data_IF_698906514312
#
_entry.id   IF_698906514312
#
_cell.length_a   1.000
_cell.length_b   1.000
_cell.length_c   1.000
_cell.angle_alpha   90.00
_cell.angle_beta   90.00
_cell.angle_gamma   90.00
#
_symmetry.space_group_name_H-M   'P 1'
#
loop_
_entity.id
_entity.type
_entity.pdbx_description
1 polymer ?
#
# COMPACT_ATOMS: atom_id res chain seq x y z
N UNK A 1 -6.09 19.74 -40.12
CA UNK A 1 -5.25 19.09 -41.43
C UNK A 1 -4.92 17.05 -40.52
N UNK A 2 -4.88 16.58 -41.09
CA UNK A 2 -4.70 15.19 -40.57
C UNK A 2 -3.10 14.89 -41.40
N UNK A 3 -2.28 14.44 -40.37
CA UNK A 3 -0.85 14.29 -41.58
C UNK A 3 -0.77 12.98 -41.02
N UNK A 4 -0.67 11.84 -41.94
CA UNK A 4 -0.09 10.39 -42.00
C UNK A 4 1.17 10.16 -41.83
N UNK A 5 2.07 11.03 -42.08
CA UNK A 5 3.56 10.78 -43.21
C UNK A 5 3.77 9.61 -41.57
N UNK A 6 3.51 9.70 -40.55
CA UNK A 6 4.19 8.54 -39.09
C UNK A 6 2.91 8.71 -38.56
N UNK A 7 2.48 7.43 -38.79
CA UNK A 7 1.36 6.64 -37.87
C UNK A 7 2.30 5.50 -36.60
N UNK A 8 1.55 5.64 -35.31
CA UNK A 8 2.45 4.83 -34.40
C UNK A 8 0.79 3.71 -34.31
N UNK A 9 0.94 2.72 -34.60
CA UNK A 9 -0.69 1.38 -34.22
C UNK A 9 0.29 0.72 -33.07
N UNK A 10 -0.34 0.88 -31.65
CA UNK A 10 -0.51 0.23 -30.55
C UNK A 10 -1.88 -0.66 -31.04
N UNK A 11 -0.64 -2.36 -30.65
CA UNK A 11 -1.08 -3.02 -30.79
C UNK A 11 -1.49 -3.28 -29.39
N UNK A 12 -1.67 -3.33 -28.17
CA UNK A 12 -2.49 -3.70 -27.47
C UNK A 12 -3.67 -3.27 -27.05
N UNK A 13 -4.43 -2.29 -27.55
CA UNK A 13 -5.95 -1.65 -27.81
C UNK A 13 -6.43 -1.77 -29.39
N UNK A 14 -5.41 -1.76 -30.49
CA UNK A 14 -5.75 -1.69 -31.84
C UNK A 14 -6.14 -0.25 -32.22
N UNK A 15 -5.45 0.92 -31.42
CA UNK A 15 -5.76 1.94 -31.12
C UNK A 15 -4.74 2.62 -32.27
N UNK A 16 -4.33 3.86 -33.26
CA UNK A 16 -3.80 4.39 -33.82
C UNK A 16 -3.38 6.00 -33.38
N UNK A 17 -2.21 6.61 -33.09
CA UNK A 17 -1.70 7.84 -32.75
C UNK A 17 -1.55 8.69 -34.10
N UNK A 18 -2.21 9.36 -34.64
CA UNK A 18 -1.66 10.09 -35.43
C UNK A 18 -1.71 11.74 -35.76
N UNK A 19 -0.94 12.30 -36.63
CA UNK A 19 -1.25 13.75 -36.38
C UNK A 19 -1.87 14.65 -36.70
N UNK A 20 -2.33 15.46 -35.87
CA UNK A 20 -3.34 16.31 -36.29
C UNK A 20 -3.52 17.53 -35.92
N UNK A 21 -2.90 18.59 -36.40
CA UNK A 21 -2.79 19.92 -36.61
C UNK A 21 -0.88 20.24 -35.59
N UNK A 22 -0.74 18.83 -36.24
CA UNK A 22 0.57 19.24 -35.81
C UNK A 22 1.03 18.97 -34.11
N UNK A 23 -0.16 18.03 -34.03
CA UNK A 23 0.09 17.28 -31.96
C UNK A 23 -0.45 15.57 -32.56
N UNK A 24 0.20 15.06 -31.91
CA UNK A 24 -0.35 13.47 -31.90
C UNK A 24 -1.66 13.68 -31.20
N UNK A 25 -2.25 12.32 -31.69
CA UNK A 25 -3.97 12.49 -31.70
C UNK A 25 -4.55 11.26 -31.67
N UNK A 26 -4.29 10.17 -30.45
CA UNK A 26 -5.43 9.17 -30.27
C UNK A 26 -6.01 8.80 -30.93
N UNK A 27 -6.75 7.98 -31.68
CA UNK A 27 -7.91 7.44 -32.60
C UNK A 27 -8.21 5.79 -32.25
N UNK A 28 -9.69 5.79 -31.61
CA UNK A 28 -9.39 4.32 -31.13
C UNK A 28 -10.87 3.28 -31.83
N UNK A 29 -10.45 2.49 -32.22
CA UNK A 29 -11.55 1.57 -33.12
C UNK A 29 -12.95 1.41 -32.50
N UNK A 30 -13.31 1.68 -31.15
CA UNK A 30 -14.77 1.52 -30.75
C UNK A 30 -15.45 2.20 -29.98
N UNK A 31 -14.55 3.56 -30.17
CA UNK A 31 -15.25 5.40 -29.72
C UNK A 31 -16.17 5.73 -30.96
N UNK A 32 -17.33 6.32 -30.98
CA UNK A 32 -18.00 6.91 -32.20
C UNK A 32 -17.86 7.97 -32.28
N UNK A 33 -16.92 8.43 -31.25
CA UNK A 33 -16.67 9.79 -31.18
C UNK A 33 -14.78 9.84 -32.64
N UNK A 34 -14.33 9.01 -32.48
CA UNK A 34 -13.15 8.71 -33.83
C UNK A 34 -13.36 7.48 -34.43
N UNK A 35 -14.40 7.31 -34.91
CA UNK A 35 -14.45 6.63 -36.27
C UNK A 35 -13.94 6.36 -37.25
N UNK A 36 -14.86 7.63 -37.84
CA UNK A 36 -14.26 8.32 -39.40
C UNK A 36 -12.51 8.10 -39.13
N UNK A 37 -11.72 9.00 -38.04
CA UNK A 37 -10.51 9.28 -38.17
C UNK A 37 -9.35 8.30 -37.99
N UNK A 38 -9.97 7.01 -37.39
CA UNK A 38 -9.47 5.37 -37.21
C UNK A 38 -9.98 4.81 -38.53
N UNK A 39 -10.68 4.66 -39.43
CA UNK A 39 -11.00 3.86 -40.50
C UNK A 39 -9.98 5.05 -41.58
N UNK A 40 -10.00 6.23 -41.51
CA UNK A 40 -8.88 6.62 -42.34
C UNK A 40 -7.34 6.09 -41.89
N UNK A 41 -7.26 6.29 -40.66
CA UNK A 41 -5.97 5.62 -40.34
C UNK A 41 -5.54 4.26 -40.73
N UNK A 42 -6.33 3.61 -40.18
CA UNK A 42 -6.12 1.83 -40.75
C UNK A 42 -6.24 1.98 -41.97
N UNK A 43 -7.17 2.17 -42.88
CA UNK A 43 -6.86 2.54 -44.19
C UNK A 43 -5.80 2.99 -44.91
N UNK A 44 -4.86 3.84 -44.09
CA UNK A 44 -3.62 4.45 -44.28
C UNK A 44 -2.60 3.64 -44.36
N UNK A 45 -2.66 3.31 -42.71
CA UNK A 45 -1.83 1.96 -42.58
C UNK A 45 -1.45 0.83 -43.39
N UNK A 46 -2.73 0.13 -43.76
CA UNK A 46 -2.88 -0.95 -44.34
C UNK A 46 -2.03 -0.34 -46.02
N UNK A 47 -2.49 0.34 -46.55
CA UNK A 47 -1.33 0.96 -47.92
C UNK A 47 -0.35 1.28 -47.88
N UNK A 48 -0.04 1.84 -46.47
CA UNK A 48 1.53 2.78 -46.32
C UNK A 48 2.05 1.95 -45.31
N UNK A 49 2.70 0.55 -45.26
CA UNK A 49 3.06 -0.27 -44.07
C UNK A 49 4.56 0.17 -43.26
N UNK A 50 5.26 1.21 -44.52
CA UNK A 50 6.33 1.92 -44.38
C UNK A 50 6.24 2.79 -43.25
N UNK A 51 4.96 3.52 -42.99
CA UNK A 51 4.78 4.47 -42.72
C UNK A 51 4.23 4.38 -41.08
N UNK A 52 4.10 3.37 -40.41
CA UNK A 52 3.58 2.54 -39.94
C UNK A 52 4.85 1.78 -38.54
N UNK A 53 4.71 2.85 -36.99
CA UNK A 53 5.77 2.57 -36.13
C UNK A 53 4.47 1.40 -35.28
N UNK A 54 4.99 0.23 -34.77
CA UNK A 54 4.32 -0.62 -33.89
C UNK A 54 4.59 0.36 -32.52
N UNK A 55 3.41 0.47 -31.47
CA UNK A 55 4.23 0.47 -30.15
C UNK A 55 3.19 -0.58 -29.27
N UNK A 56 4.47 -1.33 -28.55
CA UNK A 56 4.03 -2.29 -27.74
C UNK A 56 3.87 -2.06 -26.52
N UNK A 57 2.88 -2.73 -25.99
CA UNK A 57 2.31 -2.32 -24.34
C UNK A 57 3.66 -2.47 -23.29
N UNK A 58 3.53 -1.52 -22.53
CA UNK A 58 4.72 -1.08 -21.83
C UNK A 58 4.90 -2.89 -20.62
N UNK A 59 6.12 -3.17 -21.19
CA UNK A 59 7.08 -4.24 -19.69
C UNK A 59 7.25 -3.13 -18.76
N UNK A 60 7.09 -3.32 -17.54
CA UNK A 60 7.89 -2.88 -16.39
C UNK A 60 9.52 -3.40 -16.45
N UNK A 61 10.32 -2.59 -16.35
CA UNK A 61 12.14 -3.90 -15.81
C UNK A 61 11.99 -4.18 -14.21
N UNK A 62 13.01 -5.49 -14.52
CA UNK A 62 12.73 -5.28 -13.02
C UNK A 62 12.90 -4.67 -11.70
N UNK A 63 13.69 -3.52 -12.36
CA UNK A 63 13.67 -2.85 -10.55
C UNK A 63 12.45 -1.67 -11.07
N UNK A 64 11.89 -1.17 -11.60
CA UNK A 64 10.66 -0.89 -11.67
C UNK A 64 9.85 -1.78 -10.71
N UNK A 65 9.48 -2.92 -10.74
CA UNK A 65 8.76 -4.12 -10.08
C UNK A 65 9.16 -4.04 -9.00
N UNK A 66 10.34 -4.15 -8.49
CA UNK A 66 11.07 -3.99 -7.42
C UNK A 66 10.30 -3.14 -6.30
N UNK A 67 10.87 -1.23 -6.88
CA UNK A 67 10.41 -0.21 -6.48
C UNK A 67 8.89 -0.68 -6.12
N UNK A 68 7.79 -0.96 -7.24
CA UNK A 68 6.77 -0.75 -6.91
C UNK A 68 6.21 -1.78 -5.65
N UNK A 69 6.69 -3.11 -6.05
CA UNK A 69 6.74 -4.48 -4.84
C UNK A 69 7.03 -3.63 -3.34
N UNK A 70 7.87 -2.88 -3.32
CA UNK A 70 8.73 -3.11 -2.29
C UNK A 70 7.47 -1.45 -1.37
N UNK A 71 6.89 -0.54 -2.22
CA UNK A 71 5.77 0.79 -1.68
C UNK A 71 4.67 -0.05 -1.26
N UNK A 72 4.51 -1.04 -2.05
CA UNK A 72 3.41 -2.23 -1.58
C UNK A 72 3.23 -2.91 -0.39
N UNK A 73 4.21 -3.72 0.01
CA UNK A 73 4.95 -3.51 1.38
C UNK A 73 5.11 -2.61 2.45
N UNK A 74 5.53 -2.04 2.00
CA UNK A 74 5.78 -0.43 3.41
C UNK A 74 3.82 0.08 3.67
N UNK A 75 3.00 0.26 2.53
CA UNK A 75 1.70 0.47 2.95
C UNK A 75 0.81 -0.94 3.52
N UNK A 76 1.05 -2.04 3.10
CA UNK A 76 0.67 -3.02 3.69
C UNK A 76 0.83 -3.38 5.30
N UNK A 77 2.26 -3.46 5.53
CA UNK A 77 2.44 -2.93 6.96
C UNK A 77 2.59 -2.19 7.76
N UNK A 78 2.60 -0.58 7.13
CA UNK A 78 1.75 0.49 7.83
C UNK A 78 0.31 0.08 8.17
N UNK A 79 -0.28 -0.59 7.27
CA UNK A 79 -1.68 -1.10 7.42
C UNK A 79 -1.90 -1.81 8.90
N UNK A 80 -0.96 -3.02 8.77
CA UNK A 80 -1.47 -4.14 9.48
C UNK A 80 -0.99 -3.30 10.94
N UNK A 81 0.20 -2.67 11.21
CA UNK A 81 0.21 -1.57 12.61
C UNK A 81 -0.94 -1.27 12.73
N UNK A 82 -1.64 -0.35 11.86
CA UNK A 82 -3.03 0.50 12.59
C UNK A 82 -4.06 -0.12 12.51
N UNK A 83 -3.70 -1.46 12.00
CA UNK A 83 -5.33 -2.53 12.44
C UNK A 83 -5.20 -2.79 13.79
N UNK A 84 -4.31 -2.47 14.47
CA UNK A 84 -4.45 -2.89 16.14
C UNK A 84 -4.08 -4.59 16.21
N UNK A 85 -4.18 -4.70 17.26
CA UNK A 85 -3.81 -5.86 18.22
C UNK A 85 -4.36 -7.21 19.08
N UNK A 86 -4.46 -8.19 19.49
CA UNK A 86 -5.00 -8.77 20.44
C UNK A 86 -4.15 -9.22 21.41
N UNK A 87 -4.55 -8.93 22.72
CA UNK A 87 -4.15 -9.40 23.83
C UNK A 87 -4.83 -9.70 24.86
N UNK A 88 -4.55 -10.59 25.74
CA UNK A 88 -4.79 -11.63 27.29
C UNK A 88 -5.06 -10.82 27.84
N UNK A 89 -5.50 -10.57 28.42
CA UNK A 89 -6.27 -9.60 30.11
C UNK A 89 -7.27 -10.68 30.92
N UNK A 90 -6.36 -10.91 32.00
CA UNK A 90 -7.36 -12.15 32.91
C UNK A 90 -7.84 -13.35 32.40
N UNK A 91 -7.61 -13.94 30.99
CA UNK A 91 -8.04 -15.27 30.27
C UNK A 91 -8.79 -15.13 29.03
N UNK A 92 -9.14 -13.62 29.04
CA UNK A 92 -10.03 -13.06 27.94
C UNK A 92 -9.01 -12.30 26.97
N UNK A 93 -9.30 -12.42 25.49
CA UNK A 93 -8.55 -11.89 24.40
C UNK A 93 -9.33 -10.70 24.27
N UNK A 94 -8.77 -9.37 24.27
CA UNK A 94 -9.14 -8.31 23.34
C UNK A 94 -8.23 -7.39 22.11
N UNK A 95 -9.57 -7.14 21.42
CA UNK A 95 -8.49 -6.33 20.47
C UNK A 95 -8.20 -4.74 20.66
N UNK A 96 -6.66 -4.24 21.05
CA UNK A 96 -6.64 -2.94 20.85
C UNK A 96 -6.48 -2.64 19.60
N UNK A 97 -6.95 -1.19 19.53
CA UNK A 97 -6.98 -0.30 18.43
C UNK A 97 -5.10 0.01 18.45
N UNK A 98 -4.93 0.22 17.28
CA UNK A 98 -3.40 0.98 17.67
C UNK A 98 -2.87 1.81 16.20
N UNK A 99 -3.74 2.51 15.50
CA UNK A 99 -3.86 3.79 14.55
C UNK A 99 -3.03 4.46 15.20
N UNK A 100 -2.43 5.48 14.70
CA UNK A 100 -1.63 6.39 14.72
C UNK A 100 -1.72 7.18 16.16
N UNK A 101 -2.81 7.61 16.46
CA UNK A 101 -3.01 8.25 17.40
C UNK A 101 -3.10 7.71 18.88
N UNK A 102 -3.36 6.06 18.32
CA UNK A 102 -2.92 5.27 19.46
C UNK A 102 -1.55 4.87 19.85
N UNK A 103 -0.74 4.50 18.86
CA UNK A 103 0.35 4.59 19.16
C UNK A 103 1.15 5.81 20.16
N UNK A 104 1.19 6.94 19.90
CA UNK A 104 0.94 8.17 20.78
C UNK A 104 0.52 8.19 21.95
N UNK A 105 -0.53 7.89 21.86
CA UNK A 105 -1.27 6.99 23.78
C UNK A 105 -1.25 6.30 24.39
N UNK A 106 -0.35 5.00 23.65
CA UNK A 106 -0.02 3.89 24.54
C UNK A 106 1.77 4.31 25.13
N UNK A 107 2.10 5.13 24.05
CA UNK A 107 3.53 5.68 24.00
C UNK A 107 3.84 6.52 25.97
N UNK A 108 2.56 7.72 25.63
CA UNK A 108 2.51 8.57 26.66
C UNK A 108 2.07 7.77 27.94
N UNK A 109 1.18 7.30 27.90
CA UNK A 109 0.77 5.94 29.11
C UNK A 109 1.71 5.49 29.31
N UNK A 110 2.43 4.70 28.40
CA UNK A 110 3.66 3.80 29.49
C UNK A 110 4.64 4.67 29.85
N UNK A 111 4.87 5.98 29.40
CA UNK A 111 5.73 6.93 29.99
C UNK A 111 5.39 7.56 31.71
N UNK A 112 3.97 7.47 31.49
CA UNK A 112 3.64 7.84 32.85
C UNK A 112 3.14 6.65 33.87
N UNK A 113 3.53 5.62 33.38
CA UNK A 113 3.42 4.16 34.24
C UNK A 113 4.78 4.08 34.76
N UNK A 114 5.65 4.57 34.18
CA UNK A 114 7.12 4.45 34.11
C UNK A 114 7.77 5.14 35.54
N UNK A 115 7.53 6.83 35.08
CA UNK A 115 7.27 7.89 35.96
C UNK A 115 6.38 7.02 37.70
N UNK A 116 5.33 6.45 37.48
CA UNK A 116 5.19 6.38 38.86
C UNK A 116 5.67 5.29 39.57
N UNK A 117 6.13 4.28 38.97
CA UNK A 117 6.62 3.16 39.39
C UNK A 117 8.19 3.43 40.02
N UNK A 118 8.79 4.84 39.45
CA UNK A 118 10.03 5.66 39.90
C UNK A 118 9.48 6.22 41.45
N UNK A 119 8.30 6.17 41.29
CA UNK A 119 7.93 7.59 42.66
C UNK A 119 7.90 8.56 42.58
N UNK A 120 7.46 9.17 41.25
CA UNK A 120 7.22 10.34 41.09
C UNK A 120 5.70 10.68 41.54
N UNK A 121 5.54 11.37 42.57
CA UNK A 121 3.87 11.95 43.52
C UNK A 121 2.77 12.39 42.24
N UNK A 122 1.64 12.57 42.73
CA UNK A 122 0.82 13.10 41.69
C UNK A 122 -0.07 12.62 40.55
N UNK A 123 0.90 11.12 40.23
CA UNK A 123 0.21 10.65 39.09
C UNK A 123 -0.37 9.65 39.57
N UNK A 124 -1.75 9.32 38.69
CA UNK A 124 -2.73 8.06 38.74
C UNK A 124 -2.75 7.03 38.98
N UNK A 125 -3.26 5.83 40.02
CA UNK A 125 -3.08 4.84 40.42
C UNK A 125 -3.20 3.60 39.56
N UNK A 126 -4.49 3.79 38.41
CA UNK A 126 -4.44 3.02 37.11
C UNK A 126 -5.32 4.42 35.86
N UNK A 127 -4.84 3.40 34.95
CA UNK A 127 -5.33 4.24 33.80
C UNK A 127 -6.47 3.05 33.15
N UNK A 128 -7.53 3.91 32.56
CA UNK A 128 -8.75 3.35 31.76
C UNK A 128 -8.42 3.14 30.16
N UNK A 129 -8.53 2.08 29.72
CA UNK A 129 -8.35 1.82 28.27
C UNK A 129 -9.12 1.32 27.77
N UNK A 130 -9.72 1.82 26.37
CA UNK A 130 -10.57 1.67 25.63
C UNK A 130 -10.57 0.75 24.66
N UNK A 131 -10.80 -0.86 24.85
CA UNK A 131 -10.97 -1.97 23.76
C UNK A 131 -11.67 -2.87 23.27
N UNK A 132 -12.04 -3.96 22.54
CA UNK A 132 -12.91 -4.33 22.02
C UNK A 132 -12.73 -5.84 22.30
N UNK A 133 -13.89 -6.71 22.64
CA UNK A 133 -14.17 -7.90 22.70
C UNK A 133 -14.35 -8.73 21.26
N UNK A 134 -13.94 -10.20 21.55
CA UNK A 134 -14.00 -11.08 20.07
C UNK A 134 -15.11 -10.41 19.12
N UNK A 135 -16.78 -9.99 19.71
CA UNK A 135 -17.70 -9.63 19.09
C UNK A 135 -17.58 -8.17 18.77
N UNK A 136 -16.58 -7.55 18.97
CA UNK A 136 -16.59 -5.91 18.12
C UNK A 136 -17.48 -5.34 19.47
N UNK A 137 -17.96 -5.65 20.71
CA UNK A 137 -17.87 -4.39 21.87
C UNK A 137 -16.98 -4.10 22.49
N UNK A 138 -17.34 -2.48 22.84
CA UNK A 138 -16.65 -1.49 23.42
C UNK A 138 -16.78 -2.02 24.52
N UNK A 139 -14.90 -2.86 25.28
CA UNK A 139 -15.22 -2.57 27.19
C UNK A 139 -13.85 -1.48 27.18
N UNK A 140 -13.90 -1.42 28.68
CA UNK A 140 -13.18 -0.37 29.16
C UNK A 140 -12.46 -1.22 30.10
N UNK A 141 -11.15 -1.11 30.28
CA UNK A 141 -10.24 -1.91 31.14
C UNK A 141 -9.12 -1.20 31.67
N UNK A 142 -8.60 -1.17 33.33
CA UNK A 142 -8.39 -0.51 34.01
C UNK A 142 -7.41 -1.50 34.47
N UNK A 143 -5.82 -0.53 34.20
CA UNK A 143 -4.72 -1.46 34.70
C UNK A 143 -3.94 -0.27 35.41
N UNK A 144 -3.62 -0.70 36.43
CA UNK A 144 -2.03 -0.76 36.72
C UNK A 144 -0.71 -0.35 36.42
N UNK A 145 0.09 0.58 36.76
CA UNK A 145 1.26 0.53 36.39
C UNK A 145 1.94 -0.42 35.26
N UNK A 146 1.98 -1.25 36.65
CA UNK A 146 2.42 -2.91 36.10
C UNK A 146 1.71 -3.28 34.87
N UNK A 147 0.66 -3.30 35.12
CA UNK A 147 -0.25 -4.32 34.14
C UNK A 147 0.28 -3.36 32.98
N UNK A 148 -0.12 -2.11 32.88
CA UNK A 148 -0.04 -1.36 31.54
C UNK A 148 1.10 -2.01 30.62
N UNK A 149 2.14 -1.64 31.69
CA UNK A 149 3.51 -2.06 31.24
C UNK A 149 3.71 -3.38 30.64
N UNK A 150 2.95 -4.10 30.92
CA UNK A 150 3.09 -5.50 30.29
C UNK A 150 2.47 -5.30 29.27
N UNK A 151 1.02 -4.83 28.80
CA UNK A 151 0.27 -4.78 27.55
C UNK A 151 0.89 -4.19 26.71
N UNK A 152 1.67 -2.49 27.34
CA UNK A 152 2.49 -2.07 26.30
C UNK A 152 3.58 -2.79 26.11
N UNK A 153 4.47 -3.44 26.34
CA UNK A 153 5.80 -4.29 25.79
C UNK A 153 5.01 -5.90 25.23
N UNK A 154 4.50 -6.56 25.85
CA UNK A 154 4.03 -7.68 25.35
C UNK A 154 2.39 -7.20 24.17
N UNK A 155 1.88 -6.72 24.14
CA UNK A 155 1.14 -6.07 23.27
C UNK A 155 1.57 -5.00 22.45
N UNK A 156 1.63 -3.88 22.14
CA UNK A 156 1.40 -2.68 21.39
C UNK A 156 3.02 -3.06 20.70
N UNK A 157 4.13 -3.22 21.20
CA UNK A 157 5.74 -3.35 21.31
C UNK A 157 5.81 -4.37 20.30
N UNK A 158 5.17 -5.69 20.56
CA UNK A 158 5.50 -6.89 20.09
C UNK A 158 4.90 -6.56 18.69
N UNK A 159 3.51 -6.52 18.26
CA UNK A 159 3.01 -6.09 17.59
C UNK A 159 3.89 -5.38 16.73
N UNK A 160 4.07 -4.06 16.80
CA UNK A 160 4.74 -3.33 15.73
C UNK A 160 6.08 -3.60 15.34
N UNK A 161 6.82 -4.44 16.47
CA UNK A 161 7.89 -4.82 16.21
C UNK A 161 8.44 -5.89 14.95
N UNK A 162 7.39 -7.09 15.62
CA UNK A 162 7.12 -8.27 14.51
C UNK A 162 6.63 -8.15 13.28
N UNK A 163 5.80 -6.64 12.70
CA UNK A 163 5.26 -6.89 11.58
C UNK A 163 6.06 -5.93 11.09
N UNK A 164 6.79 -5.03 11.62
CA UNK A 164 8.18 -4.37 10.91
C UNK A 164 9.07 -5.34 10.17
N UNK A 165 9.29 -6.22 11.26
CA UNK A 165 10.24 -7.23 11.09
C UNK A 165 9.75 -8.25 9.79
N UNK A 166 8.83 -8.48 9.82
CA UNK A 166 8.04 -9.13 8.48
C UNK A 166 7.94 -8.30 7.18
N UNK A 167 7.35 -6.73 7.50
CA UNK A 167 7.77 -6.18 6.27
C UNK A 167 9.57 -6.27 5.91
N UNK A 168 10.51 -5.64 6.69
CA UNK A 168 11.65 -5.76 6.28
C UNK A 168 12.25 -6.93 5.84
N UNK A 169 11.73 -8.19 6.37
CA UNK A 169 12.02 -9.93 5.72
C UNK A 169 11.35 -9.53 3.79
N UNK A 170 10.47 -9.56 3.74
CA UNK A 170 9.66 -9.42 2.34
C UNK A 170 10.64 -8.47 1.53
N UNK A 171 11.02 -7.14 2.12
CA UNK A 171 11.23 -6.04 0.89
C UNK A 171 12.87 -6.66 1.02
N UNK A 172 13.56 -7.69 1.69
CA UNK A 172 15.17 -8.35 1.69
C UNK A 172 14.72 -9.33 0.64
N UNK A 173 13.55 -9.98 0.31
CA UNK A 173 13.53 -11.06 -0.40
C UNK A 173 13.33 -10.24 -1.98
N UNK A 174 12.08 -9.22 -1.54
CA UNK A 174 12.27 -8.48 -3.20
C UNK A 174 13.68 -7.46 -3.60
N UNK A 175 14.88 -7.33 -2.59
CA UNK A 175 16.01 -6.88 -3.28
C UNK A 175 16.35 -8.07 -3.95
N UNK A 176 16.41 -9.49 -3.20
CA UNK A 176 17.19 -10.25 -3.42
C UNK A 176 16.59 -11.10 -5.01
N UNK A 177 15.39 -10.93 -5.15
CA UNK A 177 14.93 -11.58 -6.83
C UNK A 177 15.50 -11.14 -7.95
N UNK A 178 15.48 -11.59 -9.10
CA UNK A 178 16.19 -11.87 -10.26
C UNK A 178 15.26 -11.90 -11.59
N UNK A 179 14.10 -12.24 -10.95
CA UNK A 179 13.00 -12.24 -12.06
C UNK A 179 11.89 -11.28 -11.09
N UNK A 180 10.93 -11.25 -12.50
CA UNK A 180 9.49 -10.61 -12.18
C UNK A 180 9.17 -11.42 -10.96
N UNK A 181 9.03 -12.87 -11.08
CA UNK A 181 7.96 -13.99 -10.77
C UNK A 181 8.67 -14.07 -9.50
N UNK A 182 9.75 -14.24 -8.83
CA UNK A 182 10.03 -13.65 -7.52
C UNK A 182 9.68 -12.55 -6.79
N UNK A 183 10.04 -11.41 -7.45
CA UNK A 183 9.64 -9.53 -6.88
C UNK A 183 7.74 -10.13 -6.38
N UNK A 184 7.15 -10.84 -7.53
CA UNK A 184 5.56 -10.72 -7.41
C UNK A 184 5.57 -12.17 -5.93
N UNK A 185 6.14 -13.32 -5.74
CA UNK A 185 6.25 -14.04 -4.76
C UNK A 185 6.93 -13.29 -3.63
N UNK A 186 7.17 -12.84 -3.46
CA UNK A 186 7.80 -11.82 -2.19
C UNK A 186 7.01 -10.94 -1.33
#
# INVERSE_FOLDING_TARGET
MIDFSQIIHRTFDDSYVITKTGMPYPVYPYSAEFAEEWDEAFAYAEAHPECVTEEKPYVPTLEELKIAKKARIDAETSAAIASGFDYAVGGVTYHFSYALDDQQNFSDTANVCIMKQAGMPGLPDSVTWNTYTPDGELVRLTFDAPGFLALYAGGAMKHKNGTMQRGGERKAAVEAATTPEEVEAA
#
